data_IF_449745339396
#
_entry.id   IF_449745339396
#
_cell.length_a   1.000
_cell.length_b   1.000
_cell.length_c   1.000
_cell.angle_alpha   90.00
_cell.angle_beta   90.00
_cell.angle_gamma   90.00
#
_symmetry.space_group_name_H-M   'P 1'
#
loop_
_entity.id
_entity.type
_entity.pdbx_description
1 polymer ?
#
# COMPACT_ATOMS: atom_id res chain seq x y z
N UNK A 1 -12.05 9.82 28.82
CA UNK A 1 -10.85 9.64 28.53
C UNK A 1 -10.63 8.08 27.92
N UNK A 2 -11.07 7.14 27.58
CA UNK A 2 -10.99 5.88 27.00
C UNK A 2 -11.28 5.68 25.77
N UNK A 3 -11.47 6.64 25.14
CA UNK A 3 -11.64 6.27 23.72
C UNK A 3 -10.42 7.07 22.53
N UNK A 4 -9.53 7.68 22.88
CA UNK A 4 -8.26 7.90 22.20
C UNK A 4 -7.06 6.82 23.08
N UNK A 5 -6.98 6.37 23.99
CA UNK A 5 -6.26 5.02 24.52
C UNK A 5 -6.82 3.66 23.16
N UNK A 6 -8.01 3.37 23.28
CA UNK A 6 -8.51 2.78 22.60
C UNK A 6 -8.30 2.99 21.23
N UNK A 7 -8.30 4.05 20.53
CA UNK A 7 -7.59 4.12 19.36
C UNK A 7 -5.80 3.91 19.37
N UNK A 8 -5.26 4.70 19.86
CA UNK A 8 -4.00 4.04 19.85
C UNK A 8 -3.52 2.90 20.58
N UNK A 9 -3.64 1.84 20.73
CA UNK A 9 -3.82 0.40 20.96
C UNK A 9 -4.63 -0.18 19.99
N UNK A 10 -5.55 -0.06 19.36
CA UNK A 10 -6.13 -0.69 18.14
C UNK A 10 -4.84 -0.62 16.94
N UNK A 11 -4.67 0.85 16.87
CA UNK A 11 -3.57 1.17 16.02
C UNK A 11 -2.13 0.64 16.19
N UNK A 12 -1.48 0.68 17.02
CA UNK A 12 -0.50 0.03 17.47
C UNK A 12 -0.35 -1.74 16.97
N UNK A 13 -1.81 -2.39 17.59
CA UNK A 13 -2.25 -3.94 17.15
C UNK A 13 -2.26 -3.99 15.80
N UNK A 14 -3.07 -3.10 14.98
CA UNK A 14 -2.86 -3.00 13.68
C UNK A 14 -1.67 -2.95 12.94
N UNK A 15 -1.07 -2.59 13.24
CA UNK A 15 0.52 -2.13 12.38
C UNK A 15 1.28 -3.07 12.81
N UNK A 16 1.08 -3.84 14.13
CA UNK A 16 2.56 -4.95 14.67
C UNK A 16 1.98 -5.87 13.40
N UNK A 17 0.24 -6.19 13.87
CA UNK A 17 -0.03 -7.47 12.80
C UNK A 17 0.06 -7.57 11.50
N UNK A 18 -0.03 -6.23 10.77
CA UNK A 18 0.06 -5.95 9.08
C UNK A 18 1.81 -6.26 9.01
N UNK A 19 2.18 -5.63 10.01
CA UNK A 19 4.01 -5.73 9.61
C UNK A 19 4.58 -7.11 9.79
N UNK A 20 3.60 -7.87 11.25
CA UNK A 20 4.04 -9.30 10.83
C UNK A 20 3.82 -10.22 9.80
N UNK A 21 2.59 -9.84 9.52
CA UNK A 21 1.72 -10.62 7.99
C UNK A 21 2.64 -10.57 6.53
N UNK A 22 3.38 -9.17 6.69
CA UNK A 22 4.46 -8.57 5.65
C UNK A 22 5.69 -9.54 5.63
N UNK A 23 5.99 -9.51 6.97
CA UNK A 23 7.53 -10.16 7.20
C UNK A 23 7.36 -11.43 7.36
N UNK A 24 6.72 -12.09 7.55
CA UNK A 24 5.99 -13.52 7.34
C UNK A 24 6.04 -13.87 5.95
N UNK A 25 5.12 -13.05 5.24
CA UNK A 25 5.43 -13.05 4.10
C UNK A 25 6.47 -13.10 3.73
N UNK A 26 7.37 -12.11 4.02
CA UNK A 26 9.09 -12.12 3.17
C UNK A 26 10.19 -13.36 3.81
N UNK A 27 9.76 -14.10 4.76
CA UNK A 27 10.61 -14.87 5.54
C UNK A 27 9.97 -16.20 4.25
N UNK A 28 9.31 -16.66 4.44
CA UNK A 28 8.52 -17.71 3.81
C UNK A 28 9.19 -17.68 2.31
N UNK A 29 9.36 -16.78 2.21
CA UNK A 29 9.28 -17.01 0.26
C UNK A 29 10.52 -16.34 -0.57
N UNK A 30 12.01 -16.93 -0.54
CA UNK A 30 12.80 -16.78 -0.71
C UNK A 30 13.30 -17.05 -2.47
N UNK A 31 11.70 -16.78 -3.20
CA UNK A 31 11.56 -17.10 -4.58
C UNK A 31 10.30 -16.06 -4.98
N UNK A 32 10.45 -15.25 -6.11
CA UNK A 32 9.33 -14.58 -6.51
C UNK A 32 8.34 -13.24 -6.33
N UNK A 33 8.87 -12.85 -5.21
CA UNK A 33 7.78 -12.07 -4.02
C UNK A 33 8.61 -10.38 -4.60
N UNK A 34 9.67 -10.60 -4.16
CA UNK A 34 10.55 -9.29 -4.86
C UNK A 34 9.96 -8.76 -6.68
N UNK A 35 9.91 -9.94 -7.23
CA UNK A 35 9.55 -9.70 -8.53
C UNK A 35 8.04 -9.47 -8.43
N UNK A 36 7.08 -10.15 -7.76
CA UNK A 36 5.77 -9.68 -7.81
C UNK A 36 5.88 -8.20 -7.28
N UNK A 37 6.14 -8.31 -6.10
CA UNK A 37 6.47 -6.63 -5.60
C UNK A 37 6.82 -5.38 -6.68
N UNK A 38 7.62 -5.59 -7.04
CA UNK A 38 7.92 -5.05 -8.35
C UNK A 38 7.00 -4.65 -9.46
N UNK A 39 6.44 -5.70 -10.18
CA UNK A 39 5.41 -6.19 -10.91
C UNK A 39 4.38 -4.92 -10.52
N UNK A 40 4.17 -5.38 -8.94
CA UNK A 40 3.02 -4.14 -8.48
C UNK A 40 2.78 -2.85 -8.53
N UNK A 41 4.36 -2.86 -7.90
CA UNK A 41 4.87 -0.81 -8.46
C UNK A 41 4.85 -0.51 -9.45
N UNK A 42 5.39 -1.74 -10.52
CA UNK A 42 5.28 -1.19 -11.91
C UNK A 42 3.57 -1.07 -12.40
N UNK A 43 3.06 -1.54 -12.41
CA UNK A 43 0.86 -1.28 -12.54
C UNK A 43 1.04 0.18 -12.01
N UNK A 44 1.11 0.13 -10.87
CA UNK A 44 0.91 1.50 -10.25
C UNK A 44 1.09 2.62 -10.81
N UNK A 45 2.78 2.50 -10.87
CA UNK A 45 3.26 3.73 -11.91
C UNK A 45 2.57 4.05 -12.88
N UNK A 46 2.37 2.70 -13.77
CA UNK A 46 1.27 3.52 -14.82
C UNK A 46 -0.22 3.81 -14.39
N UNK A 47 -0.73 2.92 -13.95
CA UNK A 47 -2.43 3.80 -13.28
C UNK A 47 -2.20 5.49 -12.77
N UNK A 48 -1.26 5.63 -11.90
CA UNK A 48 -0.68 6.85 -11.49
C UNK A 48 -0.39 7.81 -12.79
N UNK A 49 0.29 7.40 -13.82
CA UNK A 49 0.68 8.19 -15.10
C UNK A 49 -0.86 8.54 -15.75
N UNK A 50 -1.65 7.40 -16.02
CA UNK A 50 -2.53 7.05 -16.44
C UNK A 50 -3.98 8.26 -16.16
N UNK A 51 -4.11 7.90 -14.69
CA UNK A 51 -4.76 9.00 -13.71
C UNK A 51 -4.69 10.32 -13.75
N UNK A 52 -3.47 10.40 -13.34
CA UNK A 52 -2.90 11.60 -13.57
C UNK A 52 -2.99 12.59 -15.24
N UNK A 53 -2.87 11.93 -16.04
CA UNK A 53 -2.89 12.07 -17.58
C UNK A 53 -4.12 12.13 -17.66
N UNK A 54 -5.03 11.67 -17.33
CA UNK A 54 -7.10 11.91 -17.82
C UNK A 54 -7.49 13.02 -16.95
N UNK A 55 -6.35 13.45 -15.76
CA UNK A 55 -6.75 14.51 -14.77
C UNK A 55 -6.83 15.94 -15.69
N UNK A 56 -5.38 15.81 -16.54
CA UNK A 56 -4.71 16.93 -16.94
C UNK A 56 -5.52 16.97 -17.80
N UNK A 57 -5.91 16.07 -18.64
CA UNK A 57 -6.92 16.35 -19.86
C UNK A 57 -8.26 16.62 -19.91
N UNK A 58 -8.72 16.25 -18.37
CA UNK A 58 -10.39 16.63 -18.53
C UNK A 58 -10.49 18.20 -17.99
N UNK A 59 -9.40 18.03 -17.14
CA UNK A 59 -8.89 19.85 -16.10
C UNK A 59 -8.71 20.44 -17.15
N UNK A 60 -7.86 20.11 -18.70
CA UNK A 60 -7.74 21.36 -19.37
C UNK A 60 -8.95 21.42 -20.34
N UNK A 61 -9.51 20.74 -20.62
CA UNK A 61 -11.09 20.57 -21.17
C UNK A 61 -12.34 21.34 -20.26
N UNK A 62 -12.33 21.63 -19.12
CA UNK A 62 -13.38 22.60 -18.63
C UNK A 62 -12.20 23.62 -18.22
#
# INVERSE_FOLDING_TARGET
>A
SGGLDAVIASFGISLVAHFAVGALKSLITIRSWWASGLEMTWIGIIVAAVTYGLGLAFGALG
#
